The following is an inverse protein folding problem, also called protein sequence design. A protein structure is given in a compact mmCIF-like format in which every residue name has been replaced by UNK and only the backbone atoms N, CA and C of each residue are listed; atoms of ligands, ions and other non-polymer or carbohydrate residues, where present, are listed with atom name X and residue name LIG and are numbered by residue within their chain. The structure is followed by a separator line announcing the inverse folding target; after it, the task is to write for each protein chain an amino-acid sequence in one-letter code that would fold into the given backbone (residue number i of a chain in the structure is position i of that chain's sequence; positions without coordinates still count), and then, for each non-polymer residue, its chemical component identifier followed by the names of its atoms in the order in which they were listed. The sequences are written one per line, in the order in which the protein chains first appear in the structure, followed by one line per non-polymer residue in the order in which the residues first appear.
data_IF_704689872777
#
_entry.id   IF_704689872777
#
_cell.length_a   1.000
_cell.length_b   1.000
_cell.length_c   1.000
_cell.angle_alpha   90.00
_cell.angle_beta   90.00
_cell.angle_gamma   90.00
#
_symmetry.space_group_name_H-M   'P 1'
#
loop_
_entity.id
_entity.type
_entity.pdbx_description
1 polymer ?
#
# COMPACT_ATOMS: atom_id res chain seq x y z
N UNK A 1 26.43 -6.08 35.63
CA UNK A 1 26.51 -6.79 34.27
C UNK A 1 25.46 -6.56 33.78
N UNK A 2 25.61 -5.79 32.64
CA UNK A 2 24.54 -5.59 31.34
C UNK A 2 23.38 -6.72 31.19
N UNK A 3 21.93 -6.32 30.96
CA UNK A 3 20.91 -7.67 31.07
C UNK A 3 21.30 -8.13 29.79
N UNK A 4 21.61 -9.64 29.22
CA UNK A 4 21.61 -10.20 28.40
C UNK A 4 20.92 -9.77 26.90
N UNK A 5 19.54 -8.77 26.89
CA UNK A 5 19.24 -8.09 26.28
C UNK A 5 19.26 -6.49 26.49
N UNK A 6 19.66 -5.47 26.19
CA UNK A 6 19.89 -4.02 26.28
C UNK A 6 19.42 -3.41 25.14
N UNK A 7 18.93 -1.86 25.56
CA UNK A 7 18.96 -0.85 23.96
C UNK A 7 17.83 -1.74 22.93
N UNK A 8 16.53 -2.42 23.34
CA UNK A 8 15.30 -2.81 22.24
C UNK A 8 14.79 -1.81 21.97
N UNK A 9 15.13 -1.34 20.72
CA UNK A 9 14.19 -0.27 20.01
C UNK A 9 13.69 -0.84 18.59
N UNK A 10 12.34 -0.06 18.26
CA UNK A 10 12.15 -0.29 16.60
C UNK A 10 12.46 0.84 16.12
N UNK A 11 13.61 1.15 14.84
CA UNK A 11 13.16 2.12 13.72
C UNK A 11 12.93 1.65 12.63
N UNK A 12 12.32 2.62 11.86
CA UNK A 12 11.74 2.70 10.51
C UNK A 12 10.40 1.91 10.47
N UNK A 13 9.72 1.49 11.64
CA UNK A 13 8.43 0.72 12.29
C UNK A 13 8.65 -0.55 12.00
N UNK A 14 9.43 -1.34 11.53
CA UNK A 14 9.87 -2.21 11.74
C UNK A 14 11.71 -3.34 11.77
N UNK A 15 11.94 -2.36 11.98
CA UNK A 15 13.66 -2.64 11.96
C UNK A 15 13.72 -2.70 13.35
N UNK A 16 14.05 -3.63 14.11
CA UNK A 16 14.50 -3.90 15.23
C UNK A 16 15.73 -4.08 16.01
N UNK A 17 16.30 -3.21 17.05
CA UNK A 17 17.52 -3.51 16.92
C UNK A 17 17.78 -3.54 18.94
N UNK A 18 19.12 -4.33 19.22
CA UNK A 18 19.14 -4.57 20.93
C UNK A 18 20.64 -5.02 20.78
N UNK A 19 20.82 -4.58 21.58
CA UNK A 19 22.34 -4.91 22.12
C UNK A 19 22.68 -6.09 23.53
N UNK A 20 23.26 -7.17 22.95
CA UNK A 20 23.59 -8.17 23.63
C UNK A 20 23.98 -8.16 24.65
N UNK A 21 23.78 -8.36 26.22
CA UNK A 21 24.96 -8.49 27.21
C UNK A 21 25.31 -9.82 27.09
N UNK A 22 26.08 -10.07 26.80
CA UNK A 22 27.47 -11.55 26.68
C UNK A 22 28.61 -11.11 27.03
N UNK A 23 29.46 -12.66 26.91
CA UNK A 23 31.17 -12.40 26.73
C UNK A 23 31.18 -12.48 25.59
N UNK A 24 32.29 -12.15 24.89
CA UNK A 24 32.46 -11.47 23.54
C UNK A 24 32.81 -12.72 22.87
N UNK A 25 32.96 -14.08 23.09
CA UNK A 25 33.19 -15.42 22.49
C UNK A 25 31.99 -16.57 22.32
N UNK A 26 30.83 -15.52 23.50
CA UNK A 26 30.02 -16.34 23.29
C UNK A 26 28.85 -16.52 22.39
N UNK A 27 28.65 -17.82 21.64
CA UNK A 27 27.72 -17.65 20.96
C UNK A 27 25.74 -17.47 21.26
N UNK A 28 25.22 -16.50 21.35
CA UNK A 28 23.65 -16.11 21.53
C UNK A 28 22.99 -16.75 20.52
N UNK A 29 21.57 -17.71 20.77
CA UNK A 29 20.58 -17.86 19.68
C UNK A 29 19.53 -17.10 20.41
N UNK A 30 19.28 -16.07 19.70
CA UNK A 30 18.02 -15.29 20.14
C UNK A 30 16.61 -15.63 19.11
N UNK A 31 14.85 -15.93 19.66
CA UNK A 31 14.24 -16.27 19.32
C UNK A 31 13.29 -15.09 19.26
N UNK A 32 12.64 -14.28 17.98
CA UNK A 32 12.41 -12.89 17.57
C UNK A 32 10.87 -13.73 17.22
N UNK A 33 9.71 -12.95 18.38
CA UNK A 33 8.36 -13.46 18.12
C UNK A 33 7.78 -12.34 17.72
N UNK A 34 6.40 -11.92 16.95
CA UNK A 34 5.49 -11.07 16.97
C UNK A 34 4.19 -11.60 16.68
N UNK A 35 3.48 -10.26 17.41
CA UNK A 35 1.91 -10.63 17.18
C UNK A 35 1.46 -9.33 16.88
N UNK A 36 0.64 -9.17 15.77
CA UNK A 36 0.17 -8.11 15.24
C UNK A 36 -1.53 -7.98 15.28
N UNK A 37 -2.00 -6.77 16.01
CA UNK A 37 -3.62 -6.91 16.08
C UNK A 37 -3.97 -5.14 15.76
N UNK A 38 -5.25 -5.20 14.89
CA UNK A 38 -5.83 -3.92 14.97
C UNK A 38 -7.39 -3.84 14.93
N UNK A 39 -7.46 -2.65 15.81
CA UNK A 39 -8.85 -1.72 16.68
C UNK A 39 -10.15 -2.64 16.04
N UNK A 40 -10.16 -2.35 14.39
CA UNK A 40 -10.84 -2.13 13.64
C UNK A 40 -11.09 -3.49 13.18
N UNK A 41 -10.23 -4.21 13.29
CA UNK A 41 -10.47 -5.71 12.33
C UNK A 41 -10.23 -6.59 13.83
N UNK A 42 -11.61 -6.73 14.50
CA UNK A 42 -10.86 -7.65 15.99
C UNK A 42 -10.91 -9.10 15.77
N UNK A 43 -10.94 -9.70 14.55
CA UNK A 43 -10.31 -10.93 13.65
C UNK A 43 -9.15 -11.32 13.36
N UNK A 44 -8.53 -9.80 13.15
CA UNK A 44 -7.07 -9.86 12.48
C UNK A 44 -6.44 -10.39 14.13
N UNK A 45 -5.57 -11.13 13.08
CA UNK A 45 -4.32 -11.52 13.48
C UNK A 45 -2.98 -11.95 12.77
N UNK A 46 -1.63 -10.92 13.06
CA UNK A 46 -0.75 -11.38 12.51
C UNK A 46 0.48 -12.04 13.10
N UNK A 47 1.18 -12.63 13.08
CA UNK A 47 1.80 -13.89 13.79
C UNK A 47 3.28 -14.31 13.09
N UNK A 48 4.49 -13.72 13.50
CA UNK A 48 5.86 -14.30 13.13
C UNK A 48 6.88 -14.91 14.07
N UNK A 49 7.68 -15.22 13.75
CA UNK A 49 8.35 -15.15 14.26
C UNK A 49 9.80 -16.25 13.95
N UNK A 50 11.00 -15.43 14.17
CA UNK A 50 11.96 -15.79 13.40
C UNK A 50 13.70 -16.09 14.18
N UNK A 51 14.54 -16.78 14.04
CA UNK A 51 15.83 -17.44 14.79
C UNK A 51 17.00 -16.35 14.19
N UNK A 52 17.55 -16.27 14.60
CA UNK A 52 19.56 -15.41 14.46
C UNK A 52 20.48 -16.51 15.86
N UNK A 53 21.25 -16.66 14.96
CA UNK A 53 22.41 -17.15 15.98
C UNK A 53 23.72 -16.17 15.68
N UNK A 54 24.16 -15.54 17.14
CA UNK A 54 24.92 -14.62 16.82
C UNK A 54 25.92 -14.34 17.86
N UNK A 55 27.34 -14.13 17.22
CA UNK A 55 28.53 -13.01 18.65
C UNK A 55 28.65 -11.71 18.37
N UNK A 56 27.69 -10.72 17.73
CA UNK A 56 27.83 -9.55 17.43
C UNK A 56 27.23 -9.11 19.07
N UNK A 57 27.90 -7.73 19.21
CA UNK A 57 27.12 -7.68 20.81
C UNK A 57 25.88 -6.43 20.52
N UNK A 58 25.94 -5.68 19.08
CA UNK A 58 24.97 -5.51 18.27
C UNK A 58 24.11 -5.80 17.12
N UNK A 59 23.06 -5.81 17.06
CA UNK A 59 21.80 -6.82 16.24
C UNK A 59 20.58 -6.29 15.21
N UNK A 60 20.53 -6.43 14.27
CA UNK A 60 19.68 -6.00 14.11
C UNK A 60 18.56 -6.55 12.84
N UNK A 61 17.18 -6.65 13.13
CA UNK A 61 16.73 -7.40 12.17
C UNK A 61 14.90 -6.99 11.66
N UNK A 62 14.72 -6.59 10.63
CA UNK A 62 13.69 -5.93 10.03
C UNK A 62 12.75 -7.02 9.13
N UNK A 63 11.76 -6.69 10.28
CA UNK A 63 10.57 -8.42 10.08
C UNK A 63 9.69 -7.49 9.10
N UNK A 64 8.99 -8.31 8.45
CA UNK A 64 7.70 -7.74 7.26
C UNK A 64 6.08 -7.02 8.09
N UNK A 65 6.51 -6.52 8.64
CA UNK A 65 5.06 -6.56 9.50
C UNK A 65 4.07 -5.65 8.34
N UNK A 66 2.99 -5.44 9.05
CA UNK A 66 2.01 -5.39 7.85
C UNK A 66 1.51 -3.94 8.17
N UNK A 67 1.18 -3.21 7.69
CA UNK A 67 0.41 -1.90 7.83
C UNK A 67 -0.65 -1.33 8.58
N UNK A 68 -0.84 -0.63 9.46
CA UNK A 68 -2.09 0.12 10.04
C UNK A 68 -2.40 -1.38 11.17
N UNK A 69 -0.90 -1.61 11.97
CA UNK A 69 -1.09 -2.98 12.69
C UNK A 69 -0.58 -2.37 14.31
N UNK A 70 -1.00 -2.48 15.43
CA UNK A 70 -0.20 -2.47 16.58
C UNK A 70 0.18 -4.02 16.63
N UNK A 71 1.68 -3.91 16.94
CA UNK A 71 2.76 -4.94 17.24
C UNK A 71 2.97 -5.54 18.50
N UNK A 72 3.36 -6.34 18.98
CA UNK A 72 4.29 -6.63 20.74
C UNK A 72 5.07 -7.55 19.91
N UNK A 73 6.31 -7.14 19.64
CA UNK A 73 7.67 -7.96 19.58
C UNK A 73 8.27 -8.64 20.95
N UNK A 74 8.37 -9.74 20.72
CA UNK A 74 9.57 -9.96 21.91
C UNK A 74 10.85 -10.91 21.62
N UNK A 75 11.73 -10.48 21.70
CA UNK A 75 13.41 -10.67 22.45
C UNK A 75 13.61 -11.72 23.11
N UNK A 76 13.67 -13.15 22.66
CA UNK A 76 14.17 -13.89 23.51
C UNK A 76 15.55 -14.72 23.41
N UNK A 77 16.86 -14.53 23.99
CA UNK A 77 18.10 -14.93 24.61
C UNK A 77 17.83 -16.40 24.85
N UNK A 78 18.34 -17.29 24.49
CA UNK A 78 17.65 -18.61 24.41
C UNK A 78 19.37 -19.02 25.70
N UNK A 79 20.01 -18.69 25.77
CA UNK A 79 21.14 -19.99 26.19
C UNK A 79 20.74 -18.48 28.26
N UNK A 80 20.88 -17.44 28.15
CA UNK A 80 20.19 -16.49 29.36
C UNK A 80 19.15 -16.75 29.49
N UNK A 81 18.14 -17.38 29.04
CA UNK A 81 16.96 -17.49 29.30
C UNK A 81 16.02 -16.14 29.85
N UNK A 82 16.40 -15.19 29.13
CA UNK A 82 16.00 -13.49 29.00
C UNK A 82 15.01 -13.47 27.92
N UNK A 83 14.06 -12.62 28.26
CA UNK A 83 13.06 -11.96 27.95
C UNK A 83 13.09 -10.00 27.34
N UNK A 84 12.92 -9.84 26.45
CA UNK A 84 12.96 -8.43 26.38
C UNK A 84 11.58 -8.31 25.34
N UNK A 85 10.38 -7.39 25.88
CA UNK A 85 9.86 -7.12 24.84
C UNK A 85 9.37 -5.43 24.59
N UNK A 86 9.07 -5.22 23.33
CA UNK A 86 8.46 -3.99 22.89
C UNK A 86 7.70 -3.60 22.00
N UNK A 87 6.85 -2.54 21.82
CA UNK A 87 5.38 -2.27 20.83
C UNK A 87 5.73 -1.75 20.24
N UNK A 88 5.42 -1.69 18.73
CA UNK A 88 5.21 -0.79 17.89
C UNK A 88 3.98 -0.32 16.94
N UNK A 89 3.32 0.55 16.47
CA UNK A 89 2.47 0.87 15.19
C UNK A 89 3.01 0.86 14.04
N UNK A 90 2.38 0.19 13.04
CA UNK A 90 3.20 0.78 11.64
C UNK A 90 2.19 1.50 10.65
N UNK A 91 2.21 2.14 10.37
CA UNK A 91 2.05 3.96 9.39
C UNK A 91 0.89 3.27 8.04
N UNK A 92 0.13 3.92 7.59
CA UNK A 92 0.13 3.49 6.13
C UNK A 92 1.12 3.37 4.83
N UNK A 93 0.61 2.75 4.63
CA UNK A 93 1.83 2.79 3.14
C UNK A 93 1.08 2.81 1.97
N UNK A 94 2.14 2.98 0.91
CA UNK A 94 1.55 3.75 -0.28
C UNK A 94 1.06 2.01 -0.61
N UNK A 95 -0.22 1.91 -1.29
CA UNK A 95 -0.52 0.59 -2.11
C UNK A 95 0.57 0.05 -2.99
N UNK A 96 0.34 -1.11 -3.36
CA UNK A 96 1.32 -1.48 -4.46
C UNK A 96 0.19 -1.07 -5.24
N UNK A 97 1.36 -0.88 -7.00
CA UNK A 97 1.12 -0.11 -8.31
C UNK A 97 0.29 -1.22 -8.86
N UNK A 98 -1.19 -0.59 -9.54
CA UNK A 98 -1.74 -1.70 -10.34
C UNK A 98 -0.96 -2.09 -11.34
N UNK A 99 -0.94 -4.38 -11.43
CA UNK A 99 -0.36 -4.01 -12.54
C UNK A 99 -0.81 -4.40 -13.86
N UNK A 100 -0.51 -3.71 -14.58
CA UNK A 100 -1.39 -2.83 -15.94
C UNK A 100 0.32 -3.04 -16.66
N UNK A 101 -0.18 -3.07 -18.26
CA UNK A 101 0.95 -2.94 -19.66
C UNK A 101 0.69 -2.04 -19.61
N UNK A 102 1.17 -1.17 -20.40
CA UNK A 102 0.98 0.52 -21.16
C UNK A 102 0.57 -0.37 -22.25
N UNK A 103 -0.30 0.70 -23.21
CA UNK A 103 -1.10 -0.13 -24.43
C UNK A 103 -1.86 1.39 -25.02
N UNK A 104 -1.07 1.17 -26.76
CA UNK A 104 -2.62 2.21 -27.44
C UNK A 104 -3.33 1.52 -27.77
N UNK A 105 -4.22 2.59 -27.82
CA UNK A 105 -5.70 1.53 -28.71
C UNK A 105 -6.06 2.80 -29.51
N UNK A 106 -6.25 2.41 -30.46
CA UNK A 106 -6.82 3.46 -32.17
C UNK A 106 -8.59 2.62 -32.00
N UNK A 107 -8.87 1.86 -31.01
CA UNK A 107 -10.17 1.00 -31.05
C UNK A 107 -11.09 2.32 -30.19
N UNK A 108 -12.53 2.36 -30.16
CA UNK A 108 -13.25 3.15 -28.75
C UNK A 108 -13.37 1.81 -28.13
N UNK A 109 -13.52 1.98 -26.25
CA UNK A 109 -13.79 1.72 -25.44
C UNK A 109 -13.22 0.46 -25.28
N UNK A 110 -11.76 0.89 -24.91
CA UNK A 110 -10.71 -0.74 -24.43
C UNK A 110 -10.98 -0.59 -23.25
N UNK A 111 -10.89 -2.40 -22.84
CA UNK A 111 -11.01 -2.63 -21.92
C UNK A 111 -9.91 -3.09 -20.73
N UNK A 112 -9.98 -2.46 -19.39
CA UNK A 112 -9.32 -2.69 -18.53
C UNK A 112 -9.39 -4.12 -17.90
N UNK A 113 -8.46 -4.36 -17.94
CA UNK A 113 -8.48 -6.37 -16.73
C UNK A 113 -6.67 -5.83 -15.59
N UNK A 114 -7.84 -5.59 -14.55
CA UNK A 114 -7.06 -5.60 -13.35
C UNK A 114 -7.30 -6.82 -12.33
N UNK A 115 -5.74 -7.14 -12.26
CA UNK A 115 -5.79 -8.05 -11.08
C UNK A 115 -5.35 -7.77 -9.80
N UNK A 116 -6.25 -7.69 -8.72
CA UNK A 116 -6.21 -7.61 -7.47
C UNK A 116 -5.09 -8.64 -6.98
N UNK A 117 -4.37 -7.76 -6.30
CA UNK A 117 -3.38 -8.65 -5.21
C UNK A 117 -4.17 -9.67 -4.39
N UNK A 118 -3.90 -10.63 -4.30
CA UNK A 118 -4.77 -11.57 -3.69
C UNK A 118 -4.21 -11.00 -1.84
N UNK A 119 -3.18 -10.65 -1.91
CA UNK A 119 -2.97 -9.93 -0.31
C UNK A 119 -3.50 -9.05 0.63
N UNK A 120 -4.45 -9.86 0.96
CA UNK A 120 -6.03 -9.15 1.91
C UNK A 120 -5.68 -8.44 2.95
N UNK A 121 -4.04 -8.58 3.07
CA UNK A 121 -3.97 -7.99 4.62
C UNK A 121 -3.28 -6.47 4.32
N UNK A 122 -2.80 -5.59 3.39
CA UNK A 122 -2.50 -4.55 2.89
C UNK A 122 -4.05 -3.88 2.93
N UNK A 123 -4.02 -2.47 3.36
CA UNK A 123 -5.37 -1.52 3.57
C UNK A 123 -5.65 -0.96 2.22
N UNK A 124 -5.60 -1.56 0.85
CA UNK A 124 -6.32 -1.47 -0.34
C UNK A 124 -7.61 -1.04 -0.31
N UNK A 125 -8.12 -0.01 -0.21
CA UNK A 125 -9.88 0.37 0.07
C UNK A 125 -10.13 0.57 -1.45
N UNK A 126 -9.56 1.24 -2.57
CA UNK A 126 -10.34 1.29 -3.70
C UNK A 126 -9.69 1.59 -4.44
N UNK A 127 -9.85 1.49 -6.38
CA UNK A 127 -9.57 1.96 -7.39
C UNK A 127 -10.10 3.03 -7.82
N UNK A 128 -9.22 4.25 -8.52
CA UNK A 128 -10.06 5.13 -9.11
C UNK A 128 -9.28 5.31 -10.43
N UNK A 129 -10.05 5.41 -11.85
CA UNK A 129 -9.79 5.70 -12.92
C UNK A 129 -10.52 6.65 -13.39
N UNK A 130 -8.98 7.19 -13.91
CA UNK A 130 -9.43 8.84 -14.79
C UNK A 130 -9.11 8.66 -15.81
N UNK A 131 -9.69 9.54 -16.56
CA UNK A 131 -9.63 10.30 -18.33
C UNK A 131 -9.18 11.65 -18.75
N UNK A 132 -8.17 11.66 -19.01
CA UNK A 132 -7.07 12.67 -19.33
C UNK A 132 -7.19 13.30 -21.08
N UNK A 133 -7.97 13.65 -21.47
CA UNK A 133 -8.00 14.20 -22.81
C UNK A 133 -6.81 15.22 -22.88
N UNK A 134 -5.84 14.81 -24.11
CA UNK A 134 -4.59 15.33 -24.44
C UNK A 134 -4.87 16.60 -25.31
N UNK A 135 -4.33 17.20 -24.27
CA UNK A 135 -4.52 18.72 -24.49
C UNK A 135 -3.36 20.07 -24.11
N UNK A 136 -2.39 19.75 -24.82
CA UNK A 136 -0.89 20.82 -24.60
C UNK A 136 -0.05 20.11 -23.46
N UNK A 137 0.37 20.45 -22.57
CA UNK A 137 1.24 19.94 -21.51
C UNK A 137 0.38 19.78 -20.12
N UNK A 138 0.11 18.61 -20.20
CA UNK A 138 -0.74 18.18 -19.13
C UNK A 138 0.22 17.82 -17.91
N UNK A 139 0.02 17.77 -16.42
CA UNK A 139 0.33 17.17 -15.25
C UNK A 139 -0.62 16.45 -14.54
N UNK A 140 -0.61 16.02 -14.14
CA UNK A 140 -1.08 14.91 -13.27
C UNK A 140 -0.85 14.48 -12.12
N UNK A 141 -1.42 14.88 -10.88
CA UNK A 141 -1.45 14.76 -9.14
C UNK A 141 -1.88 13.35 -9.10
N UNK A 142 -1.48 12.36 -8.45
CA UNK A 142 -2.00 11.47 -8.14
C UNK A 142 -1.85 11.30 -6.93
N UNK A 143 -1.72 12.68 -5.41
CA UNK A 143 -1.77 12.21 -4.65
C UNK A 143 -2.94 12.89 -4.12
N UNK A 144 -3.81 14.37 -5.34
CA UNK A 144 -4.81 15.25 -4.96
C UNK A 144 -5.77 14.01 -4.97
N UNK A 145 -6.57 14.35 -3.77
CA UNK A 145 -8.59 14.21 -3.45
C UNK A 145 -9.02 14.18 -4.60
N UNK A 146 -8.52 14.40 -6.17
CA UNK A 146 -9.37 15.33 -6.80
C UNK A 146 -10.07 16.58 -6.63
N UNK A 147 -9.82 17.34 -7.04
CA UNK A 147 -10.37 19.04 -7.06
C UNK A 147 -11.76 18.41 -7.88
N UNK A 148 -12.70 19.01 -5.99
CA UNK A 148 -14.42 19.14 -6.01
C UNK A 148 -13.55 21.13 -6.77
N UNK A 149 -12.73 21.45 -7.13
CA UNK A 149 -12.96 22.55 -7.69
C UNK A 149 -13.65 22.61 -8.76
N UNK A 150 -15.02 23.37 -9.06
CA UNK A 150 -15.66 23.52 -9.56
C UNK A 150 -15.80 24.81 -10.09
N UNK A 151 -15.08 25.68 -8.98
CA UNK A 151 -14.60 26.64 -9.03
C UNK A 151 -13.78 27.26 -9.94
N UNK A 152 -12.93 26.88 -10.70
CA UNK A 152 -11.77 27.35 -11.41
C UNK A 152 -12.15 27.51 -13.13
N UNK A 153 -13.58 27.87 -13.08
CA UNK A 153 -13.97 27.33 -14.93
C UNK A 153 -13.13 28.69 -16.07
N UNK A 154 -11.79 28.19 -15.98
CA UNK A 154 -11.04 28.59 -17.25
C UNK A 154 -10.44 28.27 -18.28
N UNK A 155 -10.21 26.30 -18.14
CA UNK A 155 -9.53 25.53 -18.99
C UNK A 155 -10.07 24.44 -19.25
N UNK A 156 -10.02 23.83 -20.43
CA UNK A 156 -10.25 22.52 -21.17
C UNK A 156 -10.33 21.45 -20.61
N UNK A 157 -10.95 20.51 -20.54
CA UNK A 157 -11.49 19.37 -19.57
C UNK A 157 -10.92 19.23 -18.69
N UNK A 158 -10.72 19.28 -17.39
CA UNK A 158 -10.16 18.92 -16.34
C UNK A 158 -10.45 17.42 -16.44
N UNK A 159 -9.23 16.76 -15.99
CA UNK A 159 -9.01 15.50 -15.65
C UNK A 159 -10.35 14.54 -15.38
N UNK A 160 -11.44 13.53 -15.80
CA UNK A 160 -12.48 13.88 -14.88
C UNK A 160 -12.70 11.59 -14.46
N UNK A 161 -12.89 11.97 -13.06
CA UNK A 161 -12.75 10.02 -12.80
C UNK A 161 -13.79 9.53 -13.47
N UNK A 162 -13.99 8.52 -14.20
CA UNK A 162 -14.58 7.61 -14.63
C UNK A 162 -15.41 6.43 -13.68
N UNK A 163 -14.52 5.89 -12.91
CA UNK A 163 -14.86 4.60 -12.03
C UNK A 163 -14.34 5.27 -10.47
N UNK A 164 -15.04 5.03 -9.59
CA UNK A 164 -14.45 4.42 -8.14
C UNK A 164 -15.41 3.20 -7.88
N UNK A 165 -14.06 2.38 -7.54
CA UNK A 165 -14.33 0.61 -7.34
C UNK A 165 -13.41 0.35 -6.47
N UNK A 166 -14.73 0.24 -5.20
CA UNK A 166 -14.20 -0.27 -3.88
C UNK A 166 -13.84 -1.87 -3.20
N UNK A 167 -12.68 -2.17 -3.10
CA UNK A 167 -11.95 -3.13 -3.32
C UNK A 167 -12.91 -4.72 -2.47
N UNK A 168 -13.75 -4.30 -1.41
CA UNK A 168 -14.74 -4.75 -0.93
C UNK A 168 -16.12 -5.31 -2.17
N UNK A 169 -16.19 -4.41 -2.52
CA UNK A 169 -17.40 -4.63 -3.81
C UNK A 169 -17.02 -5.10 -5.25
N UNK A 170 -15.57 -5.40 -4.90
CA UNK A 170 -14.98 -6.04 -6.74
C UNK A 170 -14.14 -7.25 -6.44
N UNK A 171 -14.70 -8.48 -7.55
CA UNK A 171 -13.74 -9.79 -7.24
C UNK A 171 -12.16 -9.55 -7.33
N UNK A 172 -11.45 -10.67 -7.38
CA UNK A 172 -10.12 -10.64 -7.87
C UNK A 172 -9.96 -10.44 -9.19
N UNK A 173 -10.51 -10.50 -10.32
CA UNK A 173 -10.21 -9.72 -11.71
C UNK A 173 -11.22 -8.65 -11.99
N UNK A 174 -10.98 -7.63 -12.00
CA UNK A 174 -11.78 -6.89 -12.83
C UNK A 174 -11.61 -5.88 -14.27
N UNK A 175 -12.61 -6.77 -14.62
CA UNK A 175 -12.88 -6.18 -16.16
C UNK A 175 -13.62 -4.77 -16.33
N UNK A 176 -13.35 -3.86 -17.00
CA UNK A 176 -13.72 -2.60 -16.76
C UNK A 176 -13.60 -1.98 -18.33
N UNK A 177 -14.59 -1.02 -18.86
CA UNK A 177 -14.47 -0.94 -20.28
C UNK A 177 -14.33 0.09 -20.17
N UNK A 178 -13.79 0.84 -20.71
CA UNK A 178 -13.56 3.26 -21.02
C UNK A 178 -14.82 3.27 -21.86
N UNK A 179 -15.84 4.61 -21.57
CA UNK A 179 -16.72 4.89 -22.27
C UNK A 179 -17.36 4.30 -22.67
N UNK A 180 -18.04 3.56 -21.69
CA UNK A 180 -19.43 2.55 -21.76
C UNK A 180 -20.26 3.16 -21.53
N UNK A 181 -20.78 4.29 -21.29
CA UNK A 181 -22.14 5.18 -20.23
C UNK A 181 -22.33 4.78 -19.35
N UNK A 182 -21.62 3.77 -18.09
CA UNK A 182 -22.21 3.14 -17.20
C UNK A 182 -21.92 3.67 -15.98
N UNK A 183 -22.64 3.66 -15.09
CA UNK A 183 -22.11 4.78 -13.37
C UNK A 183 -20.95 3.45 -12.78
N UNK A 184 -19.88 4.03 -12.59
CA UNK A 184 -19.36 3.04 -11.55
C UNK A 184 -19.01 3.87 -10.42
N UNK A 185 -19.75 3.62 -9.07
CA UNK A 185 -19.31 4.38 -7.79
C UNK A 185 -19.79 5.79 -7.63
N UNK A 186 -21.00 5.36 -8.38
CA UNK A 186 -21.07 7.22 -8.71
C UNK A 186 -20.68 8.29 -9.22
N UNK A 187 -19.50 7.85 -10.45
CA UNK A 187 -19.07 8.27 -11.32
C UNK A 187 -19.84 8.02 -13.07
N UNK A 188 -19.91 8.95 -13.64
CA UNK A 188 -20.37 8.48 -15.41
C UNK A 188 -18.99 8.37 -15.98
N UNK A 189 -19.25 7.09 -16.78
CA UNK A 189 -18.07 6.81 -17.57
C UNK A 189 -18.64 6.90 -19.11
N UNK A 190 -17.95 8.49 -19.05
CA UNK A 190 -18.68 9.18 -20.71
C UNK A 190 -17.64 8.84 -21.47
N UNK A 191 -18.58 8.27 -22.70
CA UNK A 191 -18.08 7.70 -23.60
C UNK A 191 -17.08 8.97 -24.50
N UNK A 192 -16.01 8.38 -24.85
CA UNK A 192 -14.91 8.93 -25.69
C UNK A 192 -15.24 10.02 -27.24
N UNK A 193 -14.78 10.79 -26.70
CA UNK A 193 -14.98 11.86 -28.20
C UNK A 193 -14.11 11.07 -29.29
N UNK A 194 -14.57 10.91 -30.78
CA UNK A 194 -14.43 10.73 -31.70
C UNK A 194 -13.31 11.79 -32.16
N UNK A 195 -12.23 10.76 -32.66
CA UNK A 195 -10.78 12.04 -33.30
C UNK A 195 -10.29 12.84 -31.83
N UNK A 196 -10.46 12.56 -30.64
CA UNK A 196 -9.58 12.96 -29.66
C UNK A 196 -8.64 11.80 -28.95
N UNK A 197 -7.53 12.50 -28.48
CA UNK A 197 -6.66 11.50 -27.70
C UNK A 197 -6.65 11.40 -26.51
N UNK A 198 -6.99 10.69 -25.29
CA UNK A 198 -7.02 10.51 -23.95
C UNK A 198 -5.79 9.65 -23.60
N UNK A 199 -5.76 10.43 -22.08
CA UNK A 199 -4.66 9.35 -21.52
C UNK A 199 -5.28 8.42 -20.14
N UNK A 200 -5.33 6.88 -20.12
CA UNK A 200 -5.78 6.40 -18.54
C UNK A 200 -5.20 6.21 -17.25
N UNK A 201 -5.66 6.95 -16.83
CA UNK A 201 -4.63 6.38 -15.37
C UNK A 201 -5.28 5.72 -14.33
N UNK A 202 -4.73 4.91 -13.65
CA UNK A 202 -5.23 3.88 -12.47
C UNK A 202 -4.85 4.47 -11.63
N UNK A 203 -5.59 4.76 -10.58
CA UNK A 203 -4.60 5.02 -9.33
C UNK A 203 -5.45 4.06 -7.88
N UNK A 204 -4.58 3.14 -7.52
CA UNK A 204 -4.81 2.58 -6.14
C UNK A 204 -4.83 3.29 -4.95
N UNK A 205 -5.62 3.58 -3.89
CA UNK A 205 -5.88 4.35 -2.88
C UNK A 205 -5.70 3.27 -1.34
N UNK A 206 -5.01 3.56 -0.76
CA UNK A 206 -4.93 2.89 0.91
C UNK A 206 -5.73 3.93 1.84
N UNK A 207 -6.40 4.05 2.33
CA UNK A 207 -7.04 4.56 3.45
C UNK A 207 -7.63 4.34 4.71
N UNK A 208 -6.99 5.09 5.27
CA UNK A 208 -6.91 4.78 6.97
C UNK A 208 -7.19 5.80 7.95
N UNK A 209 -8.82 6.16 8.53
CA UNK A 209 -9.14 7.30 9.01
C UNK A 209 -8.88 8.08 8.82
N UNK A 210 -7.80 9.87 8.71
CA UNK A 210 -7.76 10.75 7.88
C UNK A 210 -6.69 10.81 7.16
N UNK A 211 -5.74 9.68 7.20
CA UNK A 211 -4.40 9.27 6.20
C UNK A 211 -5.19 8.22 4.99
N UNK A 212 -4.69 8.91 3.83
CA UNK A 212 -4.65 8.29 2.76
C UNK A 212 -3.26 8.16 1.48
N UNK A 213 -2.87 7.04 1.15
CA UNK A 213 -1.96 6.86 0.11
C UNK A 213 -2.10 6.72 -1.05
N UNK A 214 -1.42 7.04 -1.92
CA UNK A 214 -1.95 6.38 -3.54
C UNK A 214 -1.16 6.62 -4.16
N UNK A 215 -1.07 5.27 -5.51
CA UNK A 215 -0.23 5.00 -6.53
C UNK A 215 -0.76 4.89 -7.37
N UNK A 216 0.20 5.79 -8.76
CA UNK A 216 -0.85 5.81 -9.87
C UNK A 216 -0.05 5.05 -11.27
N UNK A 217 -1.01 4.82 -12.06
CA UNK A 217 -0.21 3.65 -13.04
C UNK A 217 -0.78 4.64 -14.38
N UNK A 218 0.12 5.21 -15.23
CA UNK A 218 -0.33 5.18 -17.06
C UNK A 218 -0.78 3.55 -17.66
N UNK A 219 -2.38 3.39 -17.39
CA UNK A 219 -2.33 2.23 -18.67
C UNK A 219 -2.74 2.26 -20.02
N UNK A 220 -3.08 3.36 -20.53
CA UNK A 220 -3.30 3.16 -21.88
C UNK A 220 -3.54 4.71 -22.28
N UNK A 221 -3.50 4.64 -23.75
CA UNK A 221 -3.70 5.77 -24.33
C UNK A 221 -4.26 5.51 -25.34
N UNK A 222 -5.65 5.73 -25.55
CA UNK A 222 -6.62 6.24 -26.30
C UNK A 222 -6.97 7.30 -27.54
N UNK A 223 -6.90 6.65 -29.13
CA UNK A 223 -6.62 7.67 -30.40
C UNK A 223 -7.71 7.43 -31.05
#
# INVERSE_FOLDING_TARGET
MLPPISDLVVFNENCLQWKAGKYEEDTEVYKVTYVGIRDYQRTFQDKGKHFLRSKSDQLTLCLQLLPVTNYSISVTAASARFMAAITTNTSLTEPPAPIVFYTEFETPNPTLRLQRSPNTLDPLSLYQIFVLPVEGIMEFDCSSPTSLDLATKLKPPAEYITAQLHVQSVGLNLDFTIGDGVLYGGFYNEPLESGRTYYIIIRAVSQWKTDSKSCCVLWAKVA
#
